data_IF_284170434558
#
_entry.id   IF_284170434558
#
_cell.length_a   1.000
_cell.length_b   1.000
_cell.length_c   1.000
_cell.angle_alpha   90.00
_cell.angle_beta   90.00
_cell.angle_gamma   90.00
#
_symmetry.space_group_name_H-M   'P 1'
#
loop_
_entity.id
_entity.type
_entity.pdbx_description
1 polymer ?
#
# COMPACT_ATOMS: atom_id res chain seq x y z
N UNK A 1 1.75 -35.28 28.28
CA UNK A 1 0.83 -34.73 27.78
C UNK A 1 1.53 -33.40 27.24
N UNK A 2 1.51 -33.43 26.00
CA UNK A 2 1.68 -31.74 25.00
C UNK A 2 3.06 -30.74 25.75
N UNK A 3 4.25 -30.97 25.26
CA UNK A 3 4.66 -30.06 25.10
C UNK A 3 4.34 -28.95 23.94
N UNK A 4 4.48 -28.01 24.81
CA UNK A 4 4.02 -26.51 24.12
C UNK A 4 5.21 -26.18 23.05
N UNK A 5 5.06 -26.90 21.58
CA UNK A 5 6.10 -26.26 20.82
C UNK A 5 6.01 -24.76 20.37
N UNK A 6 6.35 -23.86 21.39
CA UNK A 6 6.38 -22.71 21.26
C UNK A 6 7.96 -22.35 20.01
N UNK A 7 7.41 -21.65 19.00
CA UNK A 7 8.55 -21.10 17.64
C UNK A 7 9.45 -20.73 18.22
N UNK A 8 10.64 -21.10 18.87
CA UNK A 8 12.10 -20.30 18.93
C UNK A 8 12.54 -19.51 17.88
N UNK A 9 11.65 -18.14 18.01
CA UNK A 9 12.29 -17.27 16.92
C UNK A 9 13.60 -16.71 17.48
N UNK A 10 14.69 -17.45 16.66
CA UNK A 10 16.02 -17.50 17.36
C UNK A 10 17.07 -16.96 16.34
N UNK A 11 16.17 -15.56 15.54
CA UNK A 11 16.73 -14.81 14.63
C UNK A 11 17.70 -13.86 15.53
N UNK A 12 18.22 -14.00 15.01
CA UNK A 12 19.89 -12.62 15.77
C UNK A 12 19.46 -11.46 15.48
N UNK A 13 19.84 -10.48 15.85
CA UNK A 13 19.42 -8.86 15.89
C UNK A 13 19.95 -8.77 14.30
N UNK A 14 21.04 -9.30 13.82
CA UNK A 14 21.54 -9.10 12.49
C UNK A 14 20.62 -10.05 11.29
N UNK A 15 19.97 -10.66 11.95
CA UNK A 15 19.15 -11.82 10.84
C UNK A 15 17.49 -10.98 10.81
N UNK A 16 17.41 -10.31 12.57
CA UNK A 16 16.03 -9.42 12.37
C UNK A 16 16.47 -8.20 11.32
N UNK A 17 17.49 -7.56 11.39
CA UNK A 17 17.55 -6.23 10.77
C UNK A 17 17.32 -6.64 8.92
N UNK A 18 17.89 -7.61 8.62
CA UNK A 18 17.68 -7.89 7.24
C UNK A 18 16.75 -8.37 6.88
N UNK A 19 15.91 -9.14 7.53
CA UNK A 19 14.19 -9.41 7.22
C UNK A 19 13.42 -7.99 7.28
N UNK A 20 13.92 -7.16 7.95
CA UNK A 20 13.17 -5.37 8.11
C UNK A 20 13.36 -4.46 7.28
N UNK A 21 14.78 -4.67 6.50
CA UNK A 21 15.12 -4.04 5.36
C UNK A 21 14.31 -4.95 4.06
N UNK A 22 14.68 -6.19 4.35
CA UNK A 22 13.64 -7.10 2.64
C UNK A 22 12.05 -6.48 2.83
N UNK A 23 11.59 -6.46 4.25
CA UNK A 23 10.05 -6.63 4.14
C UNK A 23 9.55 -4.88 4.28
N UNK A 24 10.58 -4.32 4.08
CA UNK A 24 10.12 -2.46 4.68
C UNK A 24 9.01 -2.37 3.29
N UNK A 25 9.50 -2.33 2.04
CA UNK A 25 8.49 -1.77 1.02
C UNK A 25 6.88 -2.59 0.98
N UNK A 26 7.26 -3.81 1.09
CA UNK A 26 5.63 -4.01 1.76
C UNK A 26 5.13 -4.17 2.92
N UNK A 27 5.62 -3.74 3.64
CA UNK A 27 5.02 -2.84 5.27
C UNK A 27 4.87 -1.71 5.18
N UNK A 28 5.66 -0.98 4.12
CA UNK A 28 5.30 0.89 3.72
C UNK A 28 4.24 0.34 2.66
N UNK A 29 3.45 -0.65 1.69
CA UNK A 29 2.52 -0.88 1.35
C UNK A 29 1.49 -0.89 1.89
N UNK A 30 1.79 -1.50 2.83
CA UNK A 30 0.36 -2.09 3.91
C UNK A 30 -0.25 -1.06 4.65
N UNK A 31 0.83 -0.57 5.69
CA UNK A 31 0.69 0.95 6.03
C UNK A 31 -0.01 1.95 5.38
N UNK A 32 0.00 2.15 3.92
CA UNK A 32 -0.37 2.78 3.10
C UNK A 32 -2.15 2.74 2.75
N UNK A 33 -2.28 1.41 2.17
CA UNK A 33 -3.34 0.48 2.00
C UNK A 33 -4.12 0.63 3.79
N UNK A 34 -3.62 0.49 4.41
CA UNK A 34 -4.35 0.43 5.77
C UNK A 34 -5.29 1.75 6.31
N UNK A 35 -3.84 2.98 6.13
CA UNK A 35 -4.53 4.44 6.33
C UNK A 35 -5.59 5.18 5.03
N UNK A 36 -5.34 4.29 4.01
CA UNK A 36 -6.62 5.01 3.16
C UNK A 36 -7.99 4.24 3.52
N UNK A 37 -7.93 3.24 3.57
CA UNK A 37 -8.97 2.24 3.96
C UNK A 37 -9.47 3.29 4.97
N UNK A 38 -8.74 3.43 6.49
CA UNK A 38 -9.49 3.69 7.81
C UNK A 38 -9.68 5.31 7.57
N UNK A 39 -9.20 6.34 6.54
CA UNK A 39 -10.75 6.92 5.98
C UNK A 39 -11.41 7.33 4.82
N UNK A 40 -11.91 6.15 4.77
CA UNK A 40 -12.97 5.60 3.75
C UNK A 40 -12.39 5.97 3.08
N UNK A 41 -11.57 5.16 1.83
CA UNK A 41 -11.33 4.92 1.17
C UNK A 41 -11.70 2.98 0.46
N UNK A 42 -12.77 2.80 -0.67
CA UNK A 42 -13.17 1.73 -0.75
C UNK A 42 -11.68 0.96 -1.32
N UNK A 43 -11.76 -0.28 -1.52
CA UNK A 43 -11.32 -0.98 -2.48
C UNK A 43 -11.75 -1.64 -4.25
N UNK A 44 -10.93 -1.51 -5.01
CA UNK A 44 -11.53 -1.73 -6.28
C UNK A 44 -12.44 -0.32 -6.98
N UNK A 45 -12.14 0.88 -6.45
CA UNK A 45 -12.47 1.68 -6.65
C UNK A 45 -11.09 2.94 -7.37
N UNK A 46 -11.54 3.73 -8.63
CA UNK A 46 -10.63 4.19 -9.12
C UNK A 46 -10.47 6.23 -8.67
N UNK A 47 -9.53 6.09 -7.21
CA UNK A 47 -9.81 7.81 -6.72
C UNK A 47 -8.94 8.52 -7.36
N UNK A 48 -9.71 9.58 -8.60
CA UNK A 48 -8.71 10.35 -9.66
C UNK A 48 -8.48 11.38 -8.64
N UNK A 49 -7.72 12.37 -8.83
CA UNK A 49 -6.82 13.47 -8.30
C UNK A 49 -6.98 14.32 -9.61
N UNK A 50 -8.12 15.46 -9.16
CA UNK A 50 -8.59 16.35 -10.67
C UNK A 50 -7.99 17.53 -10.20
N UNK A 51 -6.93 17.69 -9.32
CA UNK A 51 -5.92 18.91 -8.61
C UNK A 51 -4.42 18.20 -9.12
N UNK A 52 -3.40 18.91 -9.55
CA UNK A 52 -1.75 18.68 -9.52
C UNK A 52 -1.71 18.91 -7.86
N UNK A 53 -0.60 17.85 -7.87
CA UNK A 53 -0.31 17.92 -5.96
C UNK A 53 0.26 19.65 -5.44
N UNK A 54 0.43 20.09 -4.74
CA UNK A 54 0.53 21.20 -3.99
C UNK A 54 1.50 20.99 -2.76
N UNK A 55 2.12 22.00 -2.12
CA UNK A 55 3.17 21.79 -0.94
C UNK A 55 1.92 21.59 0.69
N UNK A 56 0.98 21.28 0.26
CA UNK A 56 -0.08 21.24 0.96
C UNK A 56 -0.38 19.52 1.45
N UNK A 57 -0.19 18.72 0.17
CA UNK A 57 -0.10 17.42 0.06
C UNK A 57 0.97 16.66 0.49
N UNK A 58 0.94 15.96 2.19
CA UNK A 58 1.98 16.15 2.98
C UNK A 58 1.94 14.15 2.70
N UNK A 59 1.29 13.74 2.10
CA UNK A 59 1.03 12.02 2.14
C UNK A 59 2.01 11.58 1.46
N UNK A 60 2.66 12.05 0.38
CA UNK A 60 3.53 11.42 -0.64
C UNK A 60 4.73 12.60 -0.47
N UNK A 61 5.92 12.02 -0.20
CA UNK A 61 6.98 12.37 -0.57
C UNK A 61 7.30 13.05 -2.16
N UNK A 62 7.39 14.43 -2.27
CA UNK A 62 7.50 15.02 -3.58
C UNK A 62 6.99 14.86 -4.65
N UNK A 63 5.55 14.89 -4.25
CA UNK A 63 4.73 14.53 -5.45
C UNK A 63 4.62 15.03 -6.91
N UNK A 64 4.52 14.38 -7.68
CA UNK A 64 4.24 14.87 -9.40
C UNK A 64 3.61 16.04 -9.81
N UNK A 65 3.57 17.20 -10.02
CA UNK A 65 2.88 18.16 -9.85
C UNK A 65 2.80 18.55 -11.52
N UNK A 66 3.18 17.40 -12.52
CA UNK A 66 3.16 17.72 -13.69
C UNK A 66 1.89 17.06 -14.27
N UNK A 67 1.19 16.22 -13.47
CA UNK A 67 0.41 15.23 -14.16
C UNK A 67 -0.52 14.69 -12.76
N UNK A 68 -1.66 14.90 -13.36
CA UNK A 68 -2.82 14.05 -12.02
C UNK A 68 -2.23 12.42 -12.24
N UNK A 69 -2.88 12.08 -11.10
CA UNK A 69 -3.19 10.50 -11.21
C UNK A 69 -4.19 10.15 -10.40
N UNK A 70 -4.65 8.78 -10.69
CA UNK A 70 -5.53 8.37 -9.84
C UNK A 70 -4.70 6.76 -9.16
N UNK A 71 -5.06 6.59 -7.80
CA UNK A 71 -4.99 5.61 -7.41
C UNK A 71 -5.51 4.45 -6.74
N UNK A 72 -5.72 3.72 -7.15
CA UNK A 72 -6.86 2.42 -6.94
C UNK A 72 -6.15 1.66 -5.37
N UNK A 73 -6.61 0.97 -4.66
CA UNK A 73 -6.07 -0.49 -4.16
C UNK A 73 -7.29 -1.44 -4.80
N UNK A 74 -6.45 -2.80 -5.29
CA UNK A 74 -7.34 -3.67 -5.97
C UNK A 74 -7.30 -4.57 -4.61
N UNK A 75 -8.38 -5.30 -4.84
CA UNK A 75 -8.66 -6.43 -3.71
C UNK A 75 -8.94 -7.58 -5.13
N UNK A 76 -8.14 -8.63 -5.17
CA UNK A 76 -7.82 -10.18 -6.26
C UNK A 76 -8.13 -11.05 -5.13
N UNK A 77 -8.65 -11.20 -4.41
CA UNK A 77 -8.51 -12.58 -3.37
C UNK A 77 -10.24 -12.91 -3.43
N UNK A 78 -11.28 -12.28 -3.71
CA UNK A 78 -12.62 -12.68 -4.07
C UNK A 78 -12.64 -13.18 -5.66
N UNK A 79 -12.21 -11.95 -6.48
CA UNK A 79 -12.23 -12.05 -7.95
C UNK A 79 -11.55 -11.59 -8.82
N UNK A 80 -11.54 -11.60 -10.11
CA UNK A 80 -10.48 -11.00 -11.06
C UNK A 80 -11.44 -9.37 -11.04
N UNK A 81 -10.22 -8.17 -11.00
CA UNK A 81 -11.16 -6.63 -10.96
C UNK A 81 -10.84 -6.36 -12.93
N UNK A 82 -11.73 -5.84 -12.81
CA UNK A 82 -12.06 -5.16 -14.47
C UNK A 82 -12.10 -3.41 -14.30
N UNK A 83 -11.22 -3.15 -14.98
CA UNK A 83 -11.23 -1.48 -15.09
C UNK A 83 -11.32 -0.68 -16.52
N UNK A 84 -12.05 0.12 -16.73
CA UNK A 84 -11.94 1.08 -18.13
C UNK A 84 -11.43 2.02 -18.45
N UNK A 85 -10.58 2.34 -18.98
CA UNK A 85 -9.71 3.05 -19.62
C UNK A 85 -10.73 4.07 -20.78
N UNK A 86 -10.81 5.19 -20.59
CA UNK A 86 -11.44 5.76 -22.20
C UNK A 86 -10.32 6.18 -22.71
N UNK A 87 -9.88 6.60 -23.97
CA UNK A 87 -8.93 6.89 -24.70
C UNK A 87 -9.42 8.62 -24.60
N UNK A 88 -8.07 9.08 -24.55
CA UNK A 88 -8.03 10.99 -25.01
C UNK A 88 -8.18 10.75 -25.76
N UNK A 89 -9.33 11.83 -26.80
CA UNK A 89 -9.67 12.56 -27.80
C UNK A 89 -8.50 13.70 -28.36
#
# INVERSE_FOLDING_TARGET
MKRRDCLKLGASSATAHDAYLYVLPLLTMEATRALTLAKGAESNVLYARLHVADVSVGLITAPNTDTLFSSPWFDLIADPVTFTLIPRA
#
